data_IF_990354066790
#
_entry.id   IF_990354066790
#
_cell.length_a   1.000
_cell.length_b   1.000
_cell.length_c   1.000
_cell.angle_alpha   90.00
_cell.angle_beta   90.00
_cell.angle_gamma   90.00
#
_symmetry.space_group_name_H-M   'P 1'
#
loop_
_entity.id
_entity.type
_entity.pdbx_description
1 polymer ?
#
# COMPACT_ATOMS: atom_id res chain seq x y z
N UNK A 1 -18.46 2.31 -0.83
CA UNK A 1 -18.37 1.75 -2.09
C UNK A 1 -18.12 0.33 -2.21
N UNK A 2 -19.08 -0.51 -2.93
CA UNK A 2 -19.25 -1.90 -2.72
C UNK A 2 -17.87 -2.53 -3.28
N UNK A 3 -17.66 -3.82 -2.88
CA UNK A 3 -16.88 -4.79 -3.07
C UNK A 3 -16.19 -4.59 -4.79
N UNK A 4 -17.14 -4.51 -5.02
CA UNK A 4 -17.20 -4.83 -6.86
C UNK A 4 -16.83 -3.40 -7.57
N UNK A 5 -17.03 -2.14 -6.68
CA UNK A 5 -16.31 -1.05 -7.28
C UNK A 5 -15.63 -0.47 -6.85
N UNK A 6 -14.79 -0.66 -5.54
CA UNK A 6 -13.29 -0.50 -5.48
C UNK A 6 -12.36 -1.38 -5.73
N UNK A 7 -12.27 -2.88 -6.93
CA UNK A 7 -11.91 -3.44 -7.47
C UNK A 7 -11.57 -2.73 -8.98
N UNK A 8 -13.15 -2.34 -9.95
CA UNK A 8 -12.87 -1.64 -10.59
C UNK A 8 -12.00 -0.42 -10.78
N UNK A 9 -12.08 0.05 -9.60
CA UNK A 9 -11.43 1.81 -9.56
C UNK A 9 -9.92 0.93 -8.83
N UNK A 10 -9.33 0.20 -8.20
CA UNK A 10 -8.08 -0.19 -8.53
C UNK A 10 -7.42 -0.34 -10.03
N UNK A 11 -8.33 -1.18 -10.65
CA UNK A 11 -8.05 -1.75 -11.75
C UNK A 11 -7.86 -0.48 -13.03
N UNK A 12 -8.72 0.82 -12.84
CA UNK A 12 -8.22 1.67 -13.54
C UNK A 12 -7.05 2.27 -12.98
N UNK A 13 -6.20 2.14 -12.58
CA UNK A 13 -5.21 3.13 -12.19
C UNK A 13 -3.98 2.55 -13.01
N UNK A 14 -3.54 3.61 -14.09
CA UNK A 14 -2.26 3.22 -15.01
C UNK A 14 -0.88 3.02 -14.50
N UNK A 15 -0.88 3.59 -12.61
CA UNK A 15 0.44 4.22 -11.78
C UNK A 15 0.04 3.73 -10.56
N UNK A 16 1.55 3.18 -9.81
CA UNK A 16 0.83 3.51 -8.71
C UNK A 16 0.42 4.65 -7.53
N UNK A 17 1.46 5.53 -7.92
CA UNK A 17 1.55 6.98 -7.77
C UNK A 17 -0.31 7.22 -7.72
N UNK A 18 -1.18 7.35 -8.84
CA UNK A 18 -2.20 7.36 -8.90
C UNK A 18 -3.35 6.81 -7.60
N UNK A 19 -3.04 5.68 -7.29
CA UNK A 19 -3.23 4.85 -6.38
C UNK A 19 -3.25 5.40 -5.07
N UNK A 20 -1.79 5.60 -4.62
CA UNK A 20 -1.58 6.04 -3.35
C UNK A 20 -2.19 7.44 -3.48
N UNK A 21 -2.36 8.65 -4.29
CA UNK A 21 -2.91 9.60 -3.92
C UNK A 21 -4.87 9.40 -3.78
N UNK A 22 -4.86 8.29 -4.45
CA UNK A 22 -6.61 7.83 -4.55
C UNK A 22 -7.04 7.79 -3.50
N UNK A 23 -5.78 6.84 -2.56
CA UNK A 23 -6.10 6.46 -0.92
C UNK A 23 -5.76 7.49 0.00
N UNK A 24 -5.05 8.69 -0.36
CA UNK A 24 -4.95 9.72 0.66
C UNK A 24 -3.24 8.92 0.94
N UNK A 25 -2.28 8.31 0.67
CA UNK A 25 -1.37 8.00 1.15
C UNK A 25 0.24 8.82 0.75
N UNK A 26 0.83 9.29 1.58
CA UNK A 26 1.88 10.32 1.63
C UNK A 26 2.69 9.09 0.85
N UNK A 27 3.97 9.52 -0.45
CA UNK A 27 5.11 8.96 -0.57
C UNK A 27 5.98 9.84 -0.90
N UNK A 28 7.15 9.07 -1.17
CA UNK A 28 8.16 9.94 -1.34
C UNK A 28 8.41 9.54 -3.07
N UNK A 29 8.84 11.07 -3.50
CA UNK A 29 9.24 10.37 -5.10
C UNK A 29 9.99 9.47 -5.58
N UNK A 30 11.52 9.77 -5.06
CA UNK A 30 12.14 8.72 -5.32
C UNK A 30 12.05 7.68 -4.97
N UNK A 31 11.49 7.11 -3.47
CA UNK A 31 11.19 5.68 -3.35
C UNK A 31 10.26 5.49 -4.37
N UNK A 32 9.41 5.95 -4.87
CA UNK A 32 8.54 5.35 -5.88
C UNK A 32 9.23 5.14 -6.84
N UNK A 33 10.13 6.35 -7.57
CA UNK A 33 10.81 5.92 -8.92
C UNK A 33 12.17 4.83 -8.58
N UNK A 34 12.25 4.40 -7.18
CA UNK A 34 13.14 3.32 -7.14
C UNK A 34 12.72 2.30 -7.01
N UNK A 35 11.14 2.20 -5.62
CA UNK A 35 10.41 0.69 -5.59
C UNK A 35 9.06 0.61 -6.54
N UNK A 36 8.70 1.23 -7.07
CA UNK A 36 7.40 1.82 -7.50
C UNK A 36 7.00 0.08 -8.24
N UNK A 37 8.15 -0.53 -9.06
CA UNK A 37 7.69 -1.89 -9.80
C UNK A 37 7.39 -3.51 -8.84
N UNK A 38 8.44 -2.85 -7.69
CA UNK A 38 8.37 -3.76 -6.57
C UNK A 38 6.57 -3.50 -5.13
N UNK A 39 6.55 -2.00 -5.36
CA UNK A 39 5.70 -1.79 -4.25
C UNK A 39 4.09 -2.21 -5.30
N UNK A 40 4.51 -2.04 -6.72
CA UNK A 40 2.87 -2.47 -7.40
C UNK A 40 2.85 -4.15 -7.39
N UNK A 41 4.29 -5.05 -7.37
CA UNK A 41 3.75 -6.09 -7.36
C UNK A 41 3.18 -6.90 -6.06
N UNK A 42 3.67 -6.10 -4.72
CA UNK A 42 3.35 -6.51 -3.64
C UNK A 42 1.76 -5.65 -2.75
N UNK A 43 1.56 -5.12 -3.93
CA UNK A 43 0.21 -4.71 -3.52
C UNK A 43 -0.74 -5.12 -4.02
N UNK A 44 -0.40 -5.92 -5.42
CA UNK A 44 -1.36 -7.01 -5.96
C UNK A 44 -1.24 -8.28 -5.47
N UNK A 45 -0.41 -8.76 -5.01
CA UNK A 45 -0.11 -10.23 -4.44
C UNK A 45 -1.00 -9.84 -3.18
N UNK A 46 -1.22 -8.63 -2.08
CA UNK A 46 -2.21 -8.52 -1.20
C UNK A 46 -3.92 -8.43 -1.62
N UNK A 47 -4.10 -8.20 -2.77
CA UNK A 47 -5.21 -8.00 -3.10
C UNK A 47 -5.69 -9.32 -3.67
N UNK A 48 -4.91 -10.27 -3.94
CA UNK A 48 -5.27 -11.89 -4.50
C UNK A 48 -5.30 -12.43 -3.61
N UNK A 49 -4.76 -12.17 -2.32
CA UNK A 49 -4.39 -13.15 -1.11
C UNK A 49 -5.92 -12.63 -0.11
N UNK A 50 -5.65 -11.45 -0.19
CA UNK A 50 -7.33 -10.93 0.31
C UNK A 50 -7.98 -10.08 -0.47
N UNK A 51 -9.37 -10.12 -0.58
CA UNK A 51 -9.92 -9.22 -1.80
C UNK A 51 -10.28 -8.12 -1.21
N UNK A 52 -10.03 -7.08 -1.11
CA UNK A 52 -10.21 -5.59 0.00
C UNK A 52 -11.88 -5.69 -0.48
N UNK A 53 -12.48 -5.33 1.00
CA UNK A 53 -14.17 -5.62 1.04
C UNK A 53 -14.10 -4.03 0.78
N UNK A 54 -13.78 -2.81 1.30
CA UNK A 54 -13.89 -1.49 0.86
C UNK A 54 -12.66 -0.83 0.93
N UNK A 55 -12.81 0.34 0.63
CA UNK A 55 -11.66 1.59 0.41
C UNK A 55 -10.63 1.61 1.43
N UNK A 56 -11.13 1.10 2.60
CA UNK A 56 -10.24 1.27 3.92
C UNK A 56 -9.28 -0.15 3.87
N UNK A 57 -9.95 -1.32 3.28
CA UNK A 57 -8.97 -2.85 3.44
C UNK A 57 -8.08 -2.42 1.69
N UNK A 58 -8.29 -1.77 1.31
CA UNK A 58 -7.67 -1.62 -0.23
C UNK A 58 -6.62 -0.77 0.22
N UNK A 59 -7.00 0.35 1.14
CA UNK A 59 -6.03 1.86 1.17
C UNK A 59 -5.04 1.11 2.30
N UNK A 60 -5.12 0.22 3.17
CA UNK A 60 -4.65 -0.84 4.25
C UNK A 60 -3.54 -1.81 3.40
N UNK A 61 -4.22 -2.47 2.64
CA UNK A 61 -3.58 -3.18 1.42
C UNK A 61 -1.94 -2.50 0.95
N UNK A 62 -2.48 -1.24 0.38
CA UNK A 62 -1.64 -0.60 -0.21
C UNK A 62 -0.83 0.07 0.63
N UNK A 63 -0.86 0.51 1.93
CA UNK A 63 -0.36 1.16 2.60
C UNK A 63 0.92 0.40 3.28
N UNK A 64 0.18 -0.98 3.73
CA UNK A 64 1.21 -2.54 4.29
C UNK A 64 2.18 -3.16 2.74
N UNK A 65 1.92 -2.97 2.05
CA UNK A 65 3.38 -3.00 1.07
C UNK A 65 3.97 -1.56 0.62
N UNK A 66 3.82 -0.70 0.92
CA UNK A 66 4.76 0.14 0.81
C UNK A 66 5.79 0.42 2.57
N UNK A 67 4.80 0.44 3.50
CA UNK A 67 5.60 0.00 4.64
C UNK A 67 6.26 -0.94 4.73
N UNK A 68 6.16 -2.33 4.11
CA UNK A 68 6.60 -3.21 4.06
C UNK A 68 8.04 -3.28 3.26
N UNK A 69 8.14 -2.44 2.22
CA UNK A 69 9.26 -2.02 1.40
C UNK A 69 10.19 -1.08 2.32
N UNK A 70 9.44 -0.42 2.71
CA UNK A 70 10.73 0.58 3.70
C UNK A 70 11.22 0.19 4.60
N UNK A 71 9.94 -0.84 5.27
CA UNK A 71 11.35 -1.18 6.28
C UNK A 71 11.99 -2.47 5.99
N UNK A 72 12.14 -2.98 4.73
CA UNK A 72 13.24 -4.15 4.72
C UNK A 72 14.73 -3.21 4.24
N UNK A 73 14.04 -1.65 4.08
CA UNK A 73 15.45 -1.29 3.72
C UNK A 73 16.58 -0.58 5.10
N UNK A 74 15.72 -0.72 6.33
CA UNK A 74 16.43 -0.31 7.29
C UNK A 74 17.37 -1.68 8.04
N UNK A 75 18.34 -0.92 8.32
CA UNK A 75 19.02 -2.24 8.87
C UNK A 75 17.90 -2.68 9.91
N UNK A 76 18.56 -4.72 10.47
CA UNK A 76 18.37 -5.29 11.25
C UNK A 76 17.89 -4.74 12.63
N UNK A 77 18.36 -4.26 13.10
CA UNK A 77 19.55 -4.03 14.81
C UNK A 77 19.16 -2.42 14.51
N UNK A 78 18.85 -1.45 13.21
CA UNK A 78 18.52 0.17 13.43
C UNK A 78 16.83 0.03 12.90
N UNK A 79 15.88 -0.64 12.89
CA UNK A 79 14.70 -0.96 12.43
C UNK A 79 14.15 -0.75 13.45
N UNK A 80 13.34 0.21 14.07
CA UNK A 80 12.11 0.23 14.98
C UNK A 80 11.01 -0.47 14.62
N UNK A 81 10.08 -1.69 15.13
CA UNK A 81 9.22 -2.40 14.64
C UNK A 81 8.37 -0.97 14.49
N UNK A 82 8.21 -0.66 13.44
CA UNK A 82 6.53 0.05 13.26
C UNK A 82 5.63 -0.14 14.14
N UNK A 83 5.55 0.73 14.90
CA UNK A 83 4.72 0.61 15.92
C UNK A 83 2.90 0.67 15.79
N UNK A 84 2.72 0.42 14.24
CA UNK A 84 1.85 0.71 13.65
C UNK A 84 1.82 2.30 13.23
N UNK A 85 1.49 2.91 12.49
CA UNK A 85 1.10 4.24 12.01
C UNK A 85 -0.10 4.07 12.71
N UNK A 86 -0.73 5.26 13.59
CA UNK A 86 -1.76 5.29 14.08
C UNK A 86 -2.54 4.91 13.11
N UNK A 87 -2.99 4.97 12.08
CA UNK A 87 -3.60 4.82 10.99
C UNK A 87 -3.81 3.32 10.69
N UNK A 88 -2.57 2.30 11.07
CA UNK A 88 -2.74 0.79 10.86
C UNK A 88 -3.57 0.09 12.29
N UNK A 89 -3.13 0.36 13.39
CA UNK A 89 -3.88 0.13 14.62
C UNK A 89 -4.81 0.31 15.30
N UNK A 90 -5.32 1.65 14.58
CA UNK A 90 -7.16 1.75 14.66
C UNK A 90 -7.80 0.50 13.83
N UNK A 91 -8.02 -0.47 14.23
CA UNK A 91 -9.33 -1.47 14.46
C UNK A 91 -10.43 -0.41 15.52
#
# INVERSE_FOLDING_TARGET
MSQTEIQKTIASFTSIEQALDHFDIEYDSKFINEYGTQLVKRFNGYLILQKPEDWFAARRALKNAYCKIQRSRLDKYTRQACRGCTTCQRR
#
